data_IF_743851919886
#
_entry.id   IF_743851919886
#
_cell.length_a   1.000
_cell.length_b   1.000
_cell.length_c   1.000
_cell.angle_alpha   90.00
_cell.angle_beta   90.00
_cell.angle_gamma   90.00
#
_symmetry.space_group_name_H-M   'P 1'
#
loop_
_entity.id
_entity.type
_entity.pdbx_description
1 polymer ?
#
# COMPACT_ATOMS: atom_id res chain seq x y z
N UNK A 1 12.76 -57.98 -9.74
CA UNK A 1 12.57 -56.58 -8.71
C UNK A 1 13.48 -55.39 -9.69
N UNK A 2 12.92 -54.56 -10.85
CA UNK A 2 13.54 -53.29 -11.56
C UNK A 2 12.29 -51.96 -11.44
N UNK A 3 10.94 -52.66 -10.62
CA UNK A 3 10.30 -51.37 -10.76
C UNK A 3 10.25 -50.67 -9.51
N UNK A 4 11.35 -50.72 -8.88
CA UNK A 4 11.25 -49.71 -7.11
C UNK A 4 11.72 -48.63 -7.77
N UNK A 5 13.18 -49.02 -8.59
CA UNK A 5 14.05 -47.48 -9.19
C UNK A 5 13.33 -46.16 -9.75
N UNK A 6 12.53 -46.71 -10.47
CA UNK A 6 11.51 -45.49 -11.19
C UNK A 6 10.85 -44.71 -10.58
N UNK A 7 10.13 -45.30 -8.94
CA UNK A 7 9.26 -44.07 -7.94
C UNK A 7 10.10 -43.79 -7.21
N UNK A 8 11.99 -44.06 -6.73
CA UNK A 8 12.36 -43.31 -6.13
C UNK A 8 13.47 -42.07 -6.98
N UNK A 9 13.82 -42.27 -8.31
CA UNK A 9 13.60 -40.78 -8.93
C UNK A 9 12.69 -39.79 -9.41
N UNK A 10 11.43 -40.14 -9.72
CA UNK A 10 10.61 -39.56 -9.23
C UNK A 10 10.01 -38.38 -8.46
N UNK A 11 10.56 -39.20 -7.21
CA UNK A 11 9.82 -38.22 -5.57
C UNK A 11 11.27 -37.41 -5.55
N UNK A 12 12.28 -37.37 -6.02
CA UNK A 12 13.56 -37.12 -5.49
C UNK A 12 13.66 -35.71 -6.92
N UNK A 13 12.68 -35.39 -7.81
CA UNK A 13 12.52 -34.66 -8.81
C UNK A 13 11.23 -33.92 -8.39
N UNK A 14 10.36 -34.36 -7.11
CA UNK A 14 9.32 -33.44 -6.77
C UNK A 14 10.20 -32.78 -5.74
N UNK A 15 11.01 -33.14 -4.84
CA UNK A 15 11.35 -32.85 -3.54
C UNK A 15 12.70 -31.94 -4.13
N UNK A 16 13.38 -31.58 -5.58
CA UNK A 16 14.33 -30.99 -6.22
C UNK A 16 13.46 -29.42 -6.12
N UNK A 17 12.21 -29.28 -6.50
CA UNK A 17 11.71 -27.64 -6.85
C UNK A 17 12.54 -27.00 -5.16
N UNK A 18 13.34 -26.17 -6.01
CA UNK A 18 13.61 -25.37 -5.04
C UNK A 18 12.72 -24.37 -4.09
N UNK A 19 12.28 -24.35 -3.12
CA UNK A 19 10.71 -23.54 -2.26
C UNK A 19 11.80 -22.16 -2.56
N UNK A 20 10.85 -21.36 -3.52
CA UNK A 20 11.14 -19.91 -3.75
C UNK A 20 10.48 -19.77 -2.87
N UNK A 21 10.82 -19.71 -1.55
CA UNK A 21 10.49 -19.14 -0.69
C UNK A 21 10.90 -17.78 -1.18
N UNK A 22 10.60 -16.59 -1.35
CA UNK A 22 10.87 -15.44 -2.33
C UNK A 22 11.28 -14.74 -1.36
N UNK A 23 12.33 -14.59 -0.90
CA UNK A 23 12.68 -12.95 -0.09
C UNK A 23 12.18 -12.01 -1.01
N UNK A 24 11.78 -11.95 -1.97
CA UNK A 24 11.12 -10.83 -2.33
C UNK A 24 10.03 -10.17 -1.61
N UNK A 25 9.97 -9.42 -0.04
CA UNK A 25 8.71 -8.83 0.21
C UNK A 25 7.99 -8.46 0.00
N UNK A 26 6.94 -8.48 0.12
CA UNK A 26 5.78 -7.39 -0.90
C UNK A 26 6.80 -5.56 -0.27
N UNK A 27 6.60 -5.33 -1.43
CA UNK A 27 6.64 -3.83 -1.85
C UNK A 27 6.06 -2.89 -1.28
N UNK A 28 6.66 -2.67 0.23
CA UNK A 28 5.17 -2.07 1.01
C UNK A 28 5.57 -0.35 1.18
N UNK A 29 4.12 0.77 0.71
CA UNK A 29 4.17 1.93 0.84
C UNK A 29 2.97 2.11 2.13
N UNK A 30 3.65 3.37 2.70
CA UNK A 30 3.06 4.02 3.78
C UNK A 30 2.08 5.46 3.41
N UNK A 31 0.94 5.35 3.33
CA UNK A 31 0.22 7.02 3.46
C UNK A 31 -0.04 7.32 4.32
N UNK A 32 0.22 8.51 4.92
CA UNK A 32 -0.34 9.13 6.43
C UNK A 32 -0.60 10.26 5.69
N UNK A 33 -2.19 10.33 5.93
CA UNK A 33 -3.14 11.10 6.06
C UNK A 33 -3.25 12.04 6.73
N UNK A 34 -3.36 13.31 6.26
CA UNK A 34 -4.07 14.23 7.24
C UNK A 34 -4.82 15.45 7.00
N UNK A 35 -6.48 15.01 7.58
CA UNK A 35 -6.98 15.96 6.54
C UNK A 35 -7.60 17.06 8.15
N UNK A 36 -7.86 18.02 7.30
CA UNK A 36 -7.82 19.65 8.34
C UNK A 36 -9.40 20.35 7.64
N UNK A 37 -10.04 21.10 7.76
CA UNK A 37 -10.69 21.69 7.46
C UNK A 37 -10.24 22.76 6.79
N UNK A 38 -10.47 22.38 5.07
CA UNK A 38 -10.09 23.09 3.89
C UNK A 38 -8.81 22.84 3.76
N UNK A 39 -7.75 21.82 4.00
CA UNK A 39 -6.74 21.13 3.59
C UNK A 39 -6.39 19.68 3.78
N UNK A 40 -5.97 19.20 2.71
CA UNK A 40 -5.32 17.90 2.99
C UNK A 40 -3.85 17.39 2.83
N UNK A 41 -2.96 16.64 3.38
CA UNK A 41 -2.09 17.07 3.24
C UNK A 41 -1.82 15.08 3.52
N UNK A 42 -0.99 14.52 1.96
CA UNK A 42 -0.28 13.26 2.22
C UNK A 42 0.79 13.19 1.99
N UNK A 43 1.44 12.38 3.02
CA UNK A 43 2.65 12.06 3.11
C UNK A 43 2.87 10.04 2.81
N UNK A 44 3.80 10.18 2.02
CA UNK A 44 3.89 8.82 1.04
C UNK A 44 5.12 8.21 1.49
N UNK A 45 5.01 7.21 2.35
CA UNK A 45 6.61 6.65 2.59
C UNK A 45 6.84 5.38 1.95
N UNK A 46 8.25 5.26 1.65
CA UNK A 46 8.82 4.01 0.39
C UNK A 46 10.00 3.59 0.99
N UNK A 47 10.23 2.53 1.01
CA UNK A 47 11.56 1.77 1.65
C UNK A 47 12.76 2.45 1.02
N UNK A 48 13.59 3.26 1.69
CA UNK A 48 14.74 3.56 0.97
C UNK A 48 14.86 5.10 0.37
N UNK A 49 13.58 5.69 0.27
CA UNK A 49 13.61 6.95 -0.26
C UNK A 49 13.28 8.17 0.59
N UNK A 50 13.21 9.28 0.05
CA UNK A 50 12.71 10.51 1.14
C UNK A 50 11.41 10.40 0.95
N UNK A 51 10.73 10.87 1.77
CA UNK A 51 9.18 10.91 1.89
C UNK A 51 8.32 12.06 0.99
N UNK A 52 7.73 11.64 -0.24
CA UNK A 52 6.82 12.49 -0.67
C UNK A 52 5.59 13.00 -0.22
N UNK A 53 5.87 14.61 -0.50
CA UNK A 53 4.39 15.13 0.23
C UNK A 53 3.41 15.93 -1.18
N UNK A 54 2.31 15.82 -0.84
CA UNK A 54 1.12 15.95 -1.28
C UNK A 54 0.28 16.72 -0.65
N UNK A 55 -0.17 18.06 -0.75
CA UNK A 55 -1.14 18.83 -0.29
C UNK A 55 -2.02 19.17 -1.53
N UNK A 56 -3.29 19.29 -1.04
CA UNK A 56 -4.41 20.01 -1.29
C UNK A 56 -5.18 21.47 -0.43
N UNK A 57 -5.48 22.52 -0.98
CA UNK A 57 -6.41 23.09 -0.29
C UNK A 57 -7.32 23.54 -1.03
N UNK A 58 -8.64 24.24 -0.38
CA UNK A 58 -9.54 24.40 -0.50
C UNK A 58 -10.18 25.69 -0.15
N UNK A 59 -10.49 26.92 -0.94
CA UNK A 59 -10.92 28.81 -0.37
C UNK A 59 -12.29 28.54 0.52
N UNK A 60 -13.35 27.58 -0.95
CA UNK A 60 -14.70 28.01 0.09
C UNK A 60 -15.37 26.22 0.33
N UNK A 61 -16.80 26.68 1.04
CA UNK A 61 -17.42 25.63 1.58
C UNK A 61 -18.54 25.45 0.47
N UNK A 62 -17.77 24.99 -0.58
CA UNK A 62 -18.54 24.37 -2.05
C UNK A 62 -18.01 22.57 -1.65
N UNK A 63 -19.07 21.80 -1.29
CA UNK A 63 -18.49 20.63 -0.92
C UNK A 63 -17.07 20.21 -0.59
N UNK A 64 -17.17 20.70 0.51
CA UNK A 64 -16.19 20.08 1.27
C UNK A 64 -15.54 18.82 0.96
N UNK A 65 -16.22 17.54 0.71
CA UNK A 65 -16.18 16.10 0.50
C UNK A 65 -15.97 15.82 -0.76
N UNK A 66 -16.06 16.90 -1.81
CA UNK A 66 -16.30 16.88 -3.41
C UNK A 66 -14.77 16.88 -3.49
N UNK A 67 -14.16 17.92 -2.83
CA UNK A 67 -12.80 18.42 -3.46
C UNK A 67 -12.13 18.00 -2.54
N UNK A 68 -12.34 17.39 -1.34
CA UNK A 68 -11.10 16.12 -0.60
C UNK A 68 -11.12 14.97 -1.41
N UNK A 69 -12.09 14.53 -1.86
CA UNK A 69 -12.22 13.78 -2.72
C UNK A 69 -11.28 13.73 -3.89
N UNK A 70 -10.99 14.72 -4.76
CA UNK A 70 -10.30 14.99 -5.60
C UNK A 70 -8.78 14.91 -5.10
N UNK A 71 -8.54 15.71 -3.89
CA UNK A 71 -6.64 15.08 -3.82
C UNK A 71 -6.48 13.90 -3.40
N UNK A 72 -7.72 13.08 -2.38
CA UNK A 72 -7.18 11.75 -2.26
C UNK A 72 -6.91 11.35 -3.99
N UNK A 73 -8.27 11.06 -4.97
CA UNK A 73 -7.98 10.56 -6.31
C UNK A 73 -6.46 11.05 -7.05
N UNK A 74 -5.96 12.33 -7.12
CA UNK A 74 -5.01 12.53 -7.58
C UNK A 74 -3.40 11.84 -7.04
N UNK A 75 -3.69 12.18 -5.52
CA UNK A 75 -2.48 11.33 -5.06
C UNK A 75 -2.32 9.65 -4.79
N UNK A 76 -3.87 9.20 -4.54
CA UNK A 76 -3.68 7.61 -5.02
C UNK A 76 -3.88 7.01 -5.96
N UNK A 77 -4.35 7.89 -7.46
CA UNK A 77 -4.41 6.63 -8.31
C UNK A 77 -3.04 6.68 -9.24
N UNK A 78 -1.97 7.60 -8.51
CA UNK A 78 -0.59 7.18 -9.04
C UNK A 78 0.24 5.46 -8.14
N UNK A 79 -0.18 5.49 -6.80
CA UNK A 79 0.26 4.61 -6.38
C UNK A 79 -0.78 3.12 -6.91
N UNK A 80 -2.32 3.18 -7.04
CA UNK A 80 -3.26 2.17 -7.97
C UNK A 80 -2.50 2.02 -9.70
N UNK A 81 -2.53 2.71 -10.26
CA UNK A 81 -1.18 3.07 -11.59
C UNK A 81 0.40 2.12 -11.86
N UNK A 82 0.88 2.16 -10.27
CA UNK A 82 2.16 1.56 -10.21
C UNK A 82 2.14 0.41 -9.19
N UNK A 83 0.85 -0.39 -9.60
CA UNK A 83 0.40 -1.70 -9.21
C UNK A 83 0.23 -1.91 -7.54
N UNK A 84 -0.02 -0.72 -6.69
CA UNK A 84 -0.01 -1.15 -5.15
C UNK A 84 -1.46 -1.02 -5.28
N UNK A 85 -1.93 -1.97 -3.91
CA UNK A 85 -3.20 -2.22 -3.33
C UNK A 85 -3.11 -1.54 -2.46
N UNK A 86 -4.22 -0.99 -1.70
CA UNK A 86 -4.85 -0.73 -0.06
C UNK A 86 -4.77 -2.33 0.51
N UNK A 87 -4.43 -2.41 1.22
CA UNK A 87 -4.05 -3.75 2.21
C UNK A 87 -4.50 -3.53 3.25
N UNK A 88 -4.52 -2.52 4.21
CA UNK A 88 -4.95 -2.32 5.46
C UNK A 88 -5.05 -0.29 5.63
N UNK A 89 -5.77 0.03 6.61
CA UNK A 89 -6.27 1.16 6.86
C UNK A 89 -6.05 1.43 8.34
N UNK A 90 -5.06 1.81 9.00
CA UNK A 90 -4.74 2.32 10.85
C UNK A 90 -5.59 3.79 10.94
N UNK A 91 -6.90 3.20 11.56
CA UNK A 91 -7.56 4.99 12.02
C UNK A 91 -6.35 5.75 13.08
N UNK A 92 -6.26 7.21 12.96
CA UNK A 92 -5.25 7.93 13.80
C UNK A 92 -6.21 8.51 14.28
N UNK A 93 -5.23 9.21 15.63
CA UNK A 93 -6.59 9.86 16.42
C UNK A 93 -7.44 10.83 15.80
N UNK A 94 -8.29 11.06 16.35
CA UNK A 94 -8.75 12.14 16.22
C UNK A 94 -9.38 13.21 17.28
N UNK A 95 -8.90 14.38 17.21
CA UNK A 95 -9.11 15.61 17.81
C UNK A 95 -9.91 16.22 18.40
N UNK A 96 -10.52 16.15 19.31
CA UNK A 96 -12.29 16.91 19.75
C UNK A 96 -12.26 17.84 19.62
N UNK A 97 -11.10 18.72 19.03
CA UNK A 97 -10.68 20.35 19.23
C UNK A 97 -11.20 20.69 17.78
N UNK A 98 -11.68 20.00 16.67
CA UNK A 98 -11.66 20.04 15.59
C UNK A 98 -10.15 20.17 14.55
N UNK A 99 -9.25 19.35 15.26
CA UNK A 99 -7.86 18.87 14.62
C UNK A 99 -7.81 18.33 13.14
N UNK A 100 -6.75 17.91 13.02
CA UNK A 100 -6.28 17.00 12.36
C UNK A 100 -6.73 15.58 12.09
N UNK A 101 -7.64 14.93 11.22
CA UNK A 101 -8.08 13.50 11.66
C UNK A 101 -6.85 12.86 10.33
N UNK A 102 -6.43 12.15 11.33
CA UNK A 102 -4.75 10.93 10.61
C UNK A 102 -5.30 9.47 10.31
N UNK A 103 -5.09 9.25 9.16
CA UNK A 103 -5.33 8.32 8.59
C UNK A 103 -4.45 7.65 8.29
N UNK A 104 -4.01 6.20 8.44
CA UNK A 104 -2.56 5.74 8.04
C UNK A 104 -3.39 5.00 6.75
N UNK A 105 -3.09 4.72 5.52
CA UNK A 105 -3.10 3.82 4.68
C UNK A 105 -1.55 2.46 4.61
N UNK A 106 -1.98 1.41 4.43
CA UNK A 106 -0.70 0.30 3.65
C UNK A 106 -0.49 -0.30 2.72
N UNK A 107 -0.01 0.57 1.32
CA UNK A 107 -0.28 -0.22 0.15
C UNK A 107 0.95 -1.31 0.37
N UNK A 108 0.41 -2.22 -0.68
CA UNK A 108 1.14 -3.23 -1.00
C UNK A 108 1.20 -3.88 -2.37
N UNK A 109 2.03 -4.17 -3.20
CA UNK A 109 2.25 -4.09 -4.67
C UNK A 109 2.40 -6.09 -4.70
N UNK A 110 1.56 -6.48 -5.23
CA UNK A 110 1.62 -7.95 -5.06
C UNK A 110 2.94 -8.41 -6.34
N UNK A 111 3.75 -8.97 -5.73
CA UNK A 111 4.66 -9.97 -6.39
C UNK A 111 4.05 -10.67 -7.11
N UNK A 112 4.03 -10.44 -8.99
CA UNK A 112 3.51 -11.36 -9.73
C UNK A 112 3.68 -13.17 -9.45
N UNK A 113 2.29 -13.97 -9.16
CA UNK A 113 2.94 -15.34 -9.88
C UNK A 113 3.75 -15.64 -11.02
#
# INVERSE_FOLDING_TARGET
>A
MKKLIFFGAYLLSLTSQPVMAQTGGADIVVVRVAEVIGHIHLTIERAGQEPEEVSSEWADKVSKNQRASKGYFDALSKLYQQGYQVQATIPGAEYANGGAVFTTLIFTKPIGK
#
